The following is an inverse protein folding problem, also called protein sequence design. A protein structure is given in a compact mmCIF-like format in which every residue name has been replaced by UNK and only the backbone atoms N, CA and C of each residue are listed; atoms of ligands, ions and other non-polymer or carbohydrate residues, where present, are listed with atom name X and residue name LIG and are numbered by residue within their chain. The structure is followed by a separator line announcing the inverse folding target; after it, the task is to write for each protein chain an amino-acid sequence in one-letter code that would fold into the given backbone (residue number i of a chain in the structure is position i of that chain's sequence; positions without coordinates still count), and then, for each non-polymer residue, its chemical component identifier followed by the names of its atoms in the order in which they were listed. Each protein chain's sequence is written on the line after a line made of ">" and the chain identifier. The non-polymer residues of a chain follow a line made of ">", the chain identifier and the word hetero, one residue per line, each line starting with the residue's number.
data_IF_706049141045
#
_entry.id   IF_706049141045
#
_cell.length_a   1.000
_cell.length_b   1.000
_cell.length_c   1.000
_cell.angle_alpha   90.00
_cell.angle_beta   90.00
_cell.angle_gamma   90.00
#
_symmetry.space_group_name_H-M   'P 1'
#
loop_
_entity.id
_entity.type
_entity.pdbx_description
1 polymer ?
#
# COMPACT_ATOMS: atom_id res chain seq x y z
N UNK A 1 -20.33 46.83 -11.56
CA UNK A 1 -20.57 45.48 -12.54
C UNK A 1 -19.44 43.74 -11.96
N UNK A 2 -20.65 43.46 -11.24
CA UNK A 2 -20.15 42.08 -10.37
C UNK A 2 -20.61 40.88 -11.01
N UNK A 3 -20.04 40.87 -12.17
CA UNK A 3 -20.17 39.70 -12.85
C UNK A 3 -19.96 38.27 -12.51
N UNK A 4 -20.30 37.21 -11.82
CA UNK A 4 -19.82 36.11 -12.19
C UNK A 4 -19.07 35.22 -11.61
N UNK A 5 -18.00 35.61 -10.28
CA UNK A 5 -17.15 34.95 -10.01
C UNK A 5 -17.38 33.31 -9.51
N UNK A 6 -18.73 32.83 -9.37
CA UNK A 6 -19.49 31.87 -9.51
C UNK A 6 -19.44 30.88 -10.70
N UNK A 7 -18.51 30.98 -11.72
CA UNK A 7 -18.63 30.00 -12.98
C UNK A 7 -16.88 29.27 -12.87
N UNK A 8 -16.09 30.12 -11.62
CA UNK A 8 -14.83 29.37 -12.41
C UNK A 8 -14.40 28.37 -11.88
N UNK A 9 -15.26 27.28 -11.36
CA UNK A 9 -15.40 26.10 -10.86
C UNK A 9 -16.24 25.15 -10.99
N UNK A 10 -16.83 25.00 -12.76
CA UNK A 10 -17.96 24.61 -13.13
C UNK A 10 -17.72 23.33 -13.65
N UNK A 11 -18.05 22.39 -12.91
CA UNK A 11 -18.11 21.00 -13.93
C UNK A 11 -19.73 20.63 -13.78
N UNK A 12 -19.87 19.85 -15.59
CA UNK A 12 -20.94 19.18 -15.41
C UNK A 12 -21.08 17.69 -15.84
N UNK A 13 -21.74 17.12 -15.42
CA UNK A 13 -22.56 16.09 -15.45
C UNK A 13 -23.53 15.50 -16.14
N UNK A 14 -23.77 14.99 -17.56
CA UNK A 14 -24.86 14.92 -18.29
C UNK A 14 -25.73 16.26 -18.39
N UNK A 15 -24.62 17.15 -18.29
CA UNK A 15 -25.21 18.59 -18.71
C UNK A 15 -25.81 19.03 -17.73
N UNK A 16 -26.11 18.74 -16.41
CA UNK A 16 -26.50 19.58 -14.99
C UNK A 16 -24.71 19.97 -13.87
N UNK A 17 -25.00 20.78 -13.60
CA UNK A 17 -24.24 21.86 -12.95
C UNK A 17 -24.14 20.60 -12.17
N UNK A 18 -22.38 20.65 -11.61
CA UNK A 18 -22.23 19.98 -9.96
C UNK A 18 -21.83 20.72 -9.14
N UNK A 19 -22.87 20.81 -8.05
CA UNK A 19 -22.70 22.29 -6.96
C UNK A 19 -21.93 21.99 -5.37
N UNK A 20 -22.07 20.69 -5.85
CA UNK A 20 -20.89 20.15 -4.43
C UNK A 20 -19.80 18.76 -5.07
N UNK A 21 -18.63 18.94 -4.46
CA UNK A 21 -17.87 18.35 -5.47
C UNK A 21 -17.06 17.16 -3.86
N UNK A 22 -16.52 16.72 -4.10
CA UNK A 22 -15.63 15.86 -2.91
C UNK A 22 -14.44 16.56 -2.34
N UNK A 23 -14.35 16.49 -1.14
CA UNK A 23 -13.17 17.07 -0.71
C UNK A 23 -11.74 16.35 -0.73
N UNK A 24 -12.08 14.51 -0.28
CA UNK A 24 -11.08 13.80 -0.78
C UNK A 24 -11.90 12.27 -1.57
N UNK A 25 -10.85 12.32 -2.64
CA UNK A 25 -11.12 11.41 -3.61
C UNK A 25 -10.22 10.38 -3.15
N UNK A 26 -10.78 9.13 -3.03
CA UNK A 26 -10.11 7.09 -2.91
C UNK A 26 -10.21 6.89 -4.53
N UNK A 27 -8.67 6.85 -5.73
CA UNK A 27 -9.03 6.77 -6.62
C UNK A 27 -8.45 5.21 -6.73
N UNK A 28 -8.86 4.40 -7.44
CA UNK A 28 -9.29 3.47 -7.63
C UNK A 28 -9.34 2.98 -9.51
N UNK A 29 -8.69 3.52 -10.19
CA UNK A 29 -8.19 3.32 -11.66
C UNK A 29 -7.58 2.41 -11.63
N UNK A 30 -7.75 1.23 -12.44
CA UNK A 30 -6.66 0.35 -13.08
C UNK A 30 -5.55 0.81 -14.02
N UNK A 31 -4.21 0.82 -13.16
CA UNK A 31 -3.19 1.31 -14.15
C UNK A 31 -2.85 0.73 -15.09
N UNK A 32 -3.22 -0.59 -15.90
CA UNK A 32 -2.67 -1.20 -17.20
C UNK A 32 -3.77 -0.60 -17.90
N UNK A 33 -4.78 -0.27 -17.47
CA UNK A 33 -6.08 0.51 -18.49
C UNK A 33 -6.93 1.75 -17.93
N UNK A 34 -5.63 2.63 -17.75
CA UNK A 34 -5.90 3.71 -17.75
C UNK A 34 -5.47 4.08 -19.26
N UNK A 35 -7.14 4.28 -19.89
CA UNK A 35 -7.34 5.31 -21.16
C UNK A 35 -6.32 6.37 -21.14
N UNK A 36 -5.41 6.98 -20.82
CA UNK A 36 -4.56 8.29 -20.54
C UNK A 36 -5.54 9.99 -20.59
N UNK A 37 -6.24 9.66 -21.33
CA UNK A 37 -6.79 11.31 -21.74
C UNK A 37 -7.79 10.94 -20.76
N UNK A 38 -9.30 10.21 -20.61
CA UNK A 38 -10.15 10.22 -20.14
C UNK A 38 -10.17 10.14 -18.67
N UNK A 39 -9.55 9.31 -18.04
CA UNK A 39 -9.63 9.09 -16.49
C UNK A 39 -8.75 9.75 -15.90
N UNK A 40 -7.42 10.15 -16.47
CA UNK A 40 -6.80 11.29 -15.96
C UNK A 40 -7.20 12.59 -15.96
N UNK A 41 -7.38 12.68 -17.11
CA UNK A 41 -8.42 14.31 -17.35
C UNK A 41 -9.53 14.85 -16.14
N UNK A 42 -10.12 13.63 -15.90
CA UNK A 42 -11.36 13.75 -14.70
C UNK A 42 -10.24 14.17 -13.28
N UNK A 43 -9.32 13.00 -13.36
CA UNK A 43 -8.54 13.15 -12.17
C UNK A 43 -7.95 14.46 -11.93
N UNK A 44 -7.02 15.16 -12.87
CA UNK A 44 -6.59 16.47 -12.99
C UNK A 44 -7.33 17.58 -12.71
N UNK A 45 -8.61 17.23 -13.17
CA UNK A 45 -9.89 18.19 -13.01
C UNK A 45 -10.08 18.59 -11.73
N UNK A 46 -10.65 16.99 -11.25
CA UNK A 46 -10.60 17.38 -9.40
C UNK A 46 -9.63 17.85 -8.43
N UNK A 47 -8.63 17.14 -8.88
CA UNK A 47 -7.14 18.19 -7.95
C UNK A 47 -6.78 19.48 -8.27
N UNK A 48 -7.45 19.67 -9.56
CA UNK A 48 -7.54 21.34 -9.96
C UNK A 48 -8.52 22.17 -9.25
N UNK A 49 -9.74 21.35 -9.00
CA UNK A 49 -10.56 21.75 -8.02
C UNK A 49 -10.43 22.06 -6.63
N UNK A 50 -9.55 21.90 -6.20
CA UNK A 50 -8.71 21.71 -4.97
C UNK A 50 -9.09 20.12 -3.56
N UNK A 51 -9.47 19.03 -4.95
CA UNK A 51 -9.76 17.85 -4.17
C UNK A 51 -8.68 17.13 -3.95
N UNK A 52 -8.19 16.30 -2.50
CA UNK A 52 -7.42 15.89 -2.18
C UNK A 52 -7.89 14.47 -2.65
N UNK A 53 -6.34 14.01 -3.57
CA UNK A 53 -6.78 13.00 -4.59
C UNK A 53 -5.39 11.36 -3.55
N UNK A 54 -6.83 9.83 -3.50
CA UNK A 54 -5.32 9.42 -2.82
C UNK A 54 -5.56 8.04 -3.85
N UNK A 55 -4.50 7.92 -4.83
CA UNK A 55 -3.78 8.51 -5.14
C UNK A 55 -3.20 9.79 -6.42
N UNK A 56 -2.52 10.52 -6.22
CA UNK A 56 -2.67 11.36 -7.31
C UNK A 56 -2.63 11.32 -8.60
N UNK A 57 -2.92 12.14 -9.82
CA UNK A 57 -2.87 11.59 -10.86
C UNK A 57 -1.41 10.93 -11.58
N UNK A 58 -0.59 12.01 -11.00
CA UNK A 58 1.17 11.79 -11.53
C UNK A 58 1.46 10.27 -10.98
N UNK A 59 1.35 10.19 -9.36
CA UNK A 59 1.36 8.72 -8.70
C UNK A 59 1.01 7.69 -9.62
N UNK A 60 0.03 7.50 -10.54
CA UNK A 60 -0.72 7.01 -11.02
C UNK A 60 -0.14 6.68 -12.46
N UNK A 61 0.25 7.77 -12.99
CA UNK A 61 1.16 7.90 -14.41
C UNK A 61 3.00 7.35 -13.90
N UNK A 62 3.24 7.90 -13.02
CA UNK A 62 4.30 7.16 -12.95
C UNK A 62 4.61 5.09 -12.52
N UNK A 63 3.47 4.59 -12.46
CA UNK A 63 3.21 3.29 -12.37
C UNK A 63 2.43 2.88 -13.72
N UNK A 64 2.00 3.75 -14.53
CA UNK A 64 1.38 2.90 -15.61
C UNK A 64 2.60 2.00 -16.56
N UNK A 65 3.57 2.40 -16.52
CA UNK A 65 4.59 1.47 -17.24
C UNK A 65 5.84 0.92 -16.73
N UNK A 66 5.96 0.36 -16.42
CA UNK A 66 7.14 -0.58 -15.82
C UNK A 66 8.68 0.34 -15.83
N UNK A 67 8.97 0.23 -17.29
CA UNK A 67 10.22 0.95 -17.23
C UNK A 67 10.17 2.07 -16.91
N UNK A 68 9.10 3.26 -17.18
CA UNK A 68 9.18 4.40 -16.28
C UNK A 68 9.25 4.65 -14.91
N UNK A 69 8.86 3.27 -14.33
CA UNK A 69 8.81 3.65 -12.79
C UNK A 69 10.10 3.11 -12.45
N UNK A 70 11.07 2.34 -13.14
CA UNK A 70 12.25 1.92 -13.02
C UNK A 70 13.15 2.89 -13.28
N UNK A 71 12.65 3.81 -13.99
CA UNK A 71 13.71 5.68 -14.68
C UNK A 71 13.65 6.22 -13.33
N UNK A 72 12.03 6.18 -12.68
CA UNK A 72 12.54 7.06 -11.83
C UNK A 72 13.27 6.80 -10.06
N UNK A 73 13.14 5.08 -10.48
CA UNK A 73 13.42 4.75 -8.79
C UNK A 73 15.01 4.20 -9.06
N UNK A 74 15.44 3.90 -10.01
CA UNK A 74 16.95 4.11 -10.37
C UNK A 74 17.81 5.36 -10.71
N UNK A 75 17.25 6.29 -10.72
CA UNK A 75 17.51 7.81 -10.88
C UNK A 75 17.94 8.34 -8.78
N UNK A 76 17.42 7.52 -8.26
CA UNK A 76 17.23 8.13 -6.70
C UNK A 76 17.98 6.55 -6.27
N UNK A 77 18.69 5.92 -7.07
CA UNK A 77 19.74 5.13 -6.17
C UNK A 77 18.97 3.60 -5.96
N UNK A 78 17.59 3.31 -6.25
CA UNK A 78 16.66 2.35 -5.52
C UNK A 78 17.41 1.40 -5.90
N UNK A 79 17.60 -0.14 -5.23
CA UNK A 79 17.69 -1.46 -6.31
C UNK A 79 17.10 -1.54 -6.71
N UNK A 80 17.21 -2.47 -7.76
CA UNK A 80 16.65 -2.72 -9.03
C UNK A 80 16.97 -3.57 -9.61
N UNK A 81 16.88 -5.32 -10.35
CA UNK A 81 17.54 -5.82 -11.03
C UNK A 81 17.68 -5.19 -12.61
N UNK A 82 18.93 -5.67 -12.91
CA UNK A 82 19.43 -5.09 -14.38
C UNK A 82 18.60 -5.22 -15.50
N UNK A 83 18.04 -3.90 -16.00
CA UNK A 83 16.64 -3.94 -16.87
C UNK A 83 17.19 -3.49 -18.38
N UNK A 84 16.66 -3.65 -19.51
CA UNK A 84 17.08 -3.48 -20.81
C UNK A 84 15.15 -2.98 -21.16
N UNK A 85 15.23 -2.25 -22.00
CA UNK A 85 14.15 -1.66 -22.87
C UNK A 85 13.58 -2.08 -24.31
N UNK A 86 12.39 -2.58 -24.59
CA UNK A 86 12.28 -2.97 -26.12
C UNK A 86 11.55 -1.95 -26.25
N UNK A 87 11.13 -0.94 -27.21
CA UNK A 87 10.00 0.35 -27.42
C UNK A 87 9.36 -0.48 -28.49
N UNK A 88 9.41 -1.48 -29.29
CA UNK A 88 8.26 -1.89 -30.17
C UNK A 88 8.63 -1.46 -32.05
N UNK A 89 9.98 -1.62 -32.23
CA UNK A 89 10.51 -1.72 -33.65
C UNK A 89 10.57 -3.25 -34.01
N UNK A 90 11.18 -2.77 -35.60
CA UNK A 90 10.88 -4.23 -36.62
C UNK A 90 12.36 -5.21 -36.48
N UNK A 91 12.99 -4.35 -35.62
CA UNK A 91 14.16 -5.88 -35.03
C UNK A 91 14.33 -6.35 -33.64
N UNK A 92 13.68 -7.52 -33.57
CA UNK A 92 13.32 -7.50 -31.95
C UNK A 92 15.04 -8.93 -31.75
N UNK A 93 15.59 -8.92 -32.81
CA UNK A 93 16.40 -9.80 -33.11
C UNK A 93 18.03 -9.40 -32.80
N UNK A 94 17.69 -7.57 -32.96
CA UNK A 94 18.68 -6.84 -32.51
C UNK A 94 18.81 -6.81 -30.96
N UNK A 95 17.55 -6.97 -30.55
CA UNK A 95 17.45 -6.99 -29.15
C UNK A 95 17.43 -8.06 -28.14
N UNK A 96 17.95 -8.82 -28.89
CA UNK A 96 17.97 -10.65 -28.64
C UNK A 96 19.42 -10.30 -27.92
N UNK A 97 20.61 -9.84 -29.18
CA UNK A 97 21.69 -9.58 -28.59
C UNK A 97 22.02 -8.49 -27.82
N UNK A 98 20.84 -7.80 -27.92
CA UNK A 98 21.14 -6.31 -26.64
C UNK A 98 20.92 -6.81 -25.14
N UNK A 99 19.98 -8.29 -25.00
CA UNK A 99 19.38 -8.66 -23.89
C UNK A 99 20.92 -9.69 -23.55
N UNK A 100 21.32 -9.70 -24.09
CA UNK A 100 22.63 -10.57 -23.64
C UNK A 100 23.44 -10.29 -22.62
N UNK A 101 23.98 -9.32 -22.04
CA UNK A 101 24.46 -8.93 -21.11
C UNK A 101 24.16 -9.08 -19.71
N UNK A 102 22.46 -9.28 -19.41
CA UNK A 102 21.56 -9.42 -18.69
C UNK A 102 22.05 -11.16 -18.14
N UNK A 103 22.62 -11.71 -18.75
CA UNK A 103 23.22 -13.69 -18.70
C UNK A 103 21.29 -13.69 -18.68
N UNK A 104 21.43 -15.57 -18.83
CA UNK A 104 20.09 -16.24 -18.99
C UNK A 104 20.35 -16.95 -17.28
N UNK A 105 18.91 -16.89 -16.90
CA UNK A 105 17.73 -16.91 -17.24
C UNK A 105 17.66 -15.21 -17.93
N UNK A 106 16.73 -15.10 -18.49
CA UNK A 106 16.22 -13.74 -18.87
C UNK A 106 14.55 -13.30 -18.62
N UNK A 107 14.37 -12.60 -17.30
CA UNK A 107 12.22 -12.28 -17.43
C UNK A 107 12.12 -11.26 -18.34
N UNK A 108 11.21 -11.51 -19.36
CA UNK A 108 10.54 -10.73 -20.18
C UNK A 108 9.36 -10.36 -20.09
N UNK A 109 8.77 -8.87 -19.83
CA UNK A 109 7.46 -8.67 -19.29
C UNK A 109 7.02 -7.35 -20.16
N UNK A 110 6.10 -7.69 -20.15
CA UNK A 110 4.97 -6.15 -21.41
C UNK A 110 5.29 -4.88 -20.22
N UNK A 111 6.02 -4.04 -20.79
CA UNK A 111 5.90 -3.02 -20.38
C UNK A 111 4.48 -1.91 -19.41
N UNK A 112 3.54 -2.34 -20.08
CA UNK A 112 2.10 -2.09 -19.96
C UNK A 112 1.25 -3.09 -19.40
N UNK A 113 1.03 -3.74 -18.28
CA UNK A 113 0.58 -4.76 -17.95
C UNK A 113 0.30 -5.47 -16.47
N UNK A 114 -0.68 -6.44 -15.62
CA UNK A 114 -0.97 -6.44 -14.90
C UNK A 114 -1.05 -8.62 -13.92
N UNK A 115 -0.80 -8.56 -13.21
CA UNK A 115 -1.69 -9.75 -12.35
C UNK A 115 -0.40 -11.01 -13.26
N UNK A 116 0.46 -10.43 -13.48
CA UNK A 116 1.24 -11.93 -14.37
C UNK A 116 0.77 -12.07 -15.42
N UNK A 117 0.33 -11.87 -16.47
CA UNK A 117 -0.22 -11.82 -17.88
C UNK A 117 0.85 -11.22 -18.46
N UNK A 118 1.72 -11.80 -19.28
CA UNK A 118 2.62 -11.86 -20.14
C UNK A 118 4.12 -11.50 -19.67
N UNK A 119 4.29 -12.43 -18.05
CA UNK A 119 5.52 -12.46 -17.99
C UNK A 119 6.09 -13.96 -18.45
N UNK A 120 7.38 -14.18 -19.00
CA UNK A 120 8.17 -14.87 -19.14
C UNK A 120 9.45 -15.19 -18.95
N UNK A 121 10.09 -16.35 -18.67
CA UNK A 121 11.35 -16.63 -18.58
C UNK A 121 11.72 -17.43 -19.38
N UNK A 122 12.84 -16.33 -19.88
CA UNK A 122 13.58 -17.63 -21.15
C UNK A 122 14.85 -18.11 -20.76
N UNK A 123 14.72 -19.38 -21.06
CA UNK A 123 16.12 -20.25 -20.21
C UNK A 123 17.48 -19.84 -21.03
N UNK A 124 17.54 -19.37 -21.97
CA UNK A 124 18.85 -19.56 -22.90
C UNK A 124 18.16 -18.46 -24.11
N UNK A 125 19.02 -18.27 -25.59
CA UNK A 125 18.64 -17.46 -26.06
C UNK A 125 18.22 -18.40 -27.13
N UNK A 126 17.98 -19.65 -27.65
CA UNK A 126 16.99 -19.82 -28.05
C UNK A 126 15.31 -19.69 -27.96
N UNK A 127 15.06 -19.80 -26.19
CA UNK A 127 14.07 -19.92 -26.19
C UNK A 127 13.55 -18.22 -25.76
N UNK A 128 14.51 -17.32 -25.76
CA UNK A 128 14.35 -16.11 -25.97
C UNK A 128 13.81 -15.48 -27.48
N UNK A 129 14.12 -16.13 -28.62
CA UNK A 129 14.19 -16.20 -30.10
C UNK A 129 13.02 -16.97 -29.97
N UNK A 130 12.21 -18.20 -29.67
CA UNK A 130 11.16 -18.76 -29.78
C UNK A 130 10.00 -17.68 -29.43
N UNK A 131 10.02 -17.38 -28.27
CA UNK A 131 9.20 -15.90 -27.68
C UNK A 131 8.61 -14.71 -28.06
N UNK A 132 10.41 -14.38 -29.18
CA UNK A 132 9.89 -13.28 -29.96
C UNK A 132 8.47 -13.34 -30.92
N UNK A 133 8.72 -15.12 -31.41
CA UNK A 133 7.72 -15.44 -32.12
C UNK A 133 6.09 -15.29 -31.67
N UNK A 134 6.27 -15.09 -30.62
CA UNK A 134 4.78 -15.23 -29.42
C UNK A 134 4.27 -13.75 -29.18
N UNK A 135 5.17 -12.78 -28.96
CA UNK A 135 4.38 -11.60 -28.59
C UNK A 135 4.31 -10.48 -29.55
N UNK A 136 3.64 -9.56 -29.21
CA UNK A 136 2.84 -8.66 -30.29
C UNK A 136 4.39 -7.50 -30.21
N UNK A 137 4.82 -7.71 -31.43
CA UNK A 137 5.80 -6.07 -31.91
C UNK A 137 5.78 -4.73 -31.46
N UNK A 138 4.48 -4.33 -31.76
CA UNK A 138 4.03 -3.04 -31.68
C UNK A 138 3.74 -2.78 -30.21
N UNK A 139 4.08 -3.70 -29.11
CA UNK A 139 4.10 -3.60 -27.82
C UNK A 139 5.42 -3.32 -27.05
N UNK A 140 5.54 -2.43 -25.89
CA UNK A 140 6.94 -2.26 -25.28
C UNK A 140 6.73 -3.65 -24.69
N UNK A 141 8.12 -4.09 -24.47
CA UNK A 141 8.36 -5.10 -23.53
C UNK A 141 9.76 -4.73 -22.77
N UNK A 142 9.97 -5.05 -21.53
CA UNK A 142 11.21 -4.80 -20.63
C UNK A 142 11.77 -6.17 -20.51
N UNK A 143 13.56 -6.55 -20.71
CA UNK A 143 14.22 -7.81 -20.23
C UNK A 143 14.54 -7.73 -19.13
N UNK A 144 14.71 -8.41 -18.32
CA UNK A 144 14.91 -7.98 -17.01
C UNK A 144 15.99 -8.84 -16.32
N UNK A 145 17.37 -9.04 -15.53
CA UNK A 145 18.18 -9.88 -14.82
C UNK A 145 17.36 -10.51 -14.23
N UNK A 146 16.90 -12.48 -14.11
CA UNK A 146 16.55 -13.05 -13.59
C UNK A 146 17.01 -13.15 -11.87
N UNK A 147 16.82 -12.74 -11.37
CA UNK A 147 17.02 -13.25 -9.30
C UNK A 147 16.15 -14.63 -9.03
N UNK A 148 17.26 -15.31 -9.29
CA UNK A 148 17.03 -16.52 -9.29
C UNK A 148 16.93 -17.27 -7.72
N UNK A 149 17.26 -16.28 -6.43
CA UNK A 149 17.20 -16.32 -5.46
C UNK A 149 15.58 -16.55 -4.91
N UNK A 150 15.26 -15.48 -5.62
CA UNK A 150 13.21 -15.51 -5.33
C UNK A 150 12.50 -16.05 -6.08
N UNK A 151 13.31 -17.23 -6.90
CA UNK A 151 12.31 -18.35 -7.78
C UNK A 151 10.85 -18.61 -7.09
N UNK A 152 9.87 -18.39 -8.03
CA UNK A 152 8.38 -19.02 -7.60
C UNK A 152 8.15 -17.81 -6.27
N UNK A 153 8.91 -17.26 -5.82
CA UNK A 153 8.46 -16.29 -4.32
C UNK A 153 8.98 -14.28 -4.57
N UNK A 154 7.90 -13.81 -4.05
CA UNK A 154 8.40 -12.33 -3.77
C UNK A 154 7.43 -11.78 -2.54
N UNK A 155 7.86 -10.67 -1.68
CA UNK A 155 7.25 -10.09 -1.00
C UNK A 155 6.29 -8.93 -1.07
N UNK A 156 4.84 -8.99 -1.02
CA UNK A 156 4.05 -8.25 -1.11
C UNK A 156 4.00 -6.98 0.07
N UNK A 157 4.36 -5.93 -0.13
CA UNK A 157 4.18 -4.95 1.00
C UNK A 157 3.62 -3.97 0.68
N UNK A 158 2.63 -3.86 1.87
CA UNK A 158 1.21 -2.86 1.72
C UNK A 158 1.66 -1.34 2.42
N UNK A 159 1.43 -0.14 1.67
CA UNK A 159 1.70 1.26 2.21
C UNK A 159 0.51 1.65 2.15
N UNK A 160 0.30 2.46 3.40
CA UNK A 160 -0.91 3.43 3.45
C UNK A 160 -0.46 5.02 4.41
N UNK A 161 -0.86 6.28 3.60
CA UNK A 161 -0.10 7.18 4.30
C UNK A 161 1.28 7.03 4.37
N UNK A 162 2.42 6.79 3.79
CA UNK A 162 3.68 6.36 3.95
C UNK A 162 3.78 5.78 5.31
N UNK A 163 2.85 4.89 5.49
CA UNK A 163 3.09 3.49 6.34
C UNK A 163 3.22 1.96 5.79
N UNK A 164 4.39 1.28 6.46
CA UNK A 164 3.83 -0.39 5.86
C UNK A 164 2.97 -0.98 7.02
N UNK A 165 1.98 -0.61 6.31
CA UNK A 165 0.62 -1.74 7.01
C UNK A 165 0.72 -3.10 7.19
N UNK A 166 1.65 -3.94 6.68
CA UNK A 166 1.87 -5.24 6.63
C UNK A 166 2.68 -5.24 5.54
N UNK A 167 2.90 -7.50 5.43
CA UNK A 167 3.76 -8.01 4.23
C UNK A 167 3.08 -9.05 4.07
N UNK A 168 3.67 -9.49 2.94
CA UNK A 168 2.79 -10.82 2.26
C UNK A 168 4.10 -11.59 1.74
N UNK A 169 4.08 -12.72 1.94
CA UNK A 169 4.54 -13.66 1.04
C UNK A 169 4.13 -14.14 -0.06
N UNK A 170 4.54 -14.03 -0.80
CA UNK A 170 3.19 -15.00 -2.10
C UNK A 170 4.16 -16.20 -2.28
N UNK A 171 3.64 -17.21 -2.67
CA UNK A 171 4.35 -18.85 -3.17
C UNK A 171 3.64 -19.16 -4.29
N UNK A 172 4.66 -19.24 -5.42
CA UNK A 172 4.29 -20.33 -6.31
C UNK A 172 4.08 -21.60 -6.33
N UNK A 173 2.78 -22.57 -6.64
CA UNK A 173 2.14 -23.97 -6.40
C UNK A 173 2.59 -24.52 -7.16
N UNK A 174 3.31 -24.10 -8.19
CA UNK A 174 3.01 -24.82 -9.52
C UNK A 174 4.46 -25.13 -10.09
N UNK A 175 5.76 -24.60 -9.49
CA UNK A 175 7.24 -24.58 -10.24
C UNK A 175 7.48 -23.59 -10.89
N UNK A 176 6.41 -22.18 -11.25
CA UNK A 176 6.50 -21.16 -12.24
C UNK A 176 7.20 -20.23 -11.08
N UNK A 177 7.98 -19.46 -12.19
CA UNK A 177 8.50 -18.09 -11.46
C UNK A 177 7.82 -16.98 -10.66
N UNK A 178 5.98 -16.70 -11.45
CA UNK A 178 5.57 -16.14 -11.14
C UNK A 178 4.82 -16.94 -9.73
N UNK A 179 4.62 -15.85 -8.91
CA UNK A 179 3.73 -15.98 -7.41
C UNK A 179 2.64 -15.55 -7.14
N UNK A 180 2.32 -14.78 -8.29
CA UNK A 180 0.88 -13.92 -7.98
C UNK A 180 0.07 -14.96 -7.71
N UNK A 181 -0.84 -14.38 -6.34
CA UNK A 181 -2.13 -15.51 -6.27
C UNK A 181 -3.14 -15.18 -6.87
N UNK A 182 -3.33 -14.13 -8.33
CA UNK A 182 -4.21 -14.79 -9.24
C UNK A 182 -4.00 -15.16 -10.16
N UNK A 183 -2.47 -16.46 -10.20
CA UNK A 183 -2.22 -17.32 -11.17
C UNK A 183 -2.14 -18.86 -9.63
N UNK A 184 -3.33 -18.91 -8.90
CA UNK A 184 -2.86 -19.82 -8.41
C UNK A 184 -2.17 -19.97 -6.78
N UNK A 185 -1.31 -18.71 -7.15
CA UNK A 185 0.10 -18.74 -6.16
C UNK A 185 -0.52 -18.93 -4.50
N UNK A 186 0.04 -18.96 -3.51
CA UNK A 186 -0.55 -19.00 -1.98
C UNK A 186 -0.06 -17.66 -1.20
N UNK A 187 -0.34 -17.06 -0.60
CA UNK A 187 0.16 -15.29 0.55
C UNK A 187 -0.16 -15.86 1.66
N UNK A 188 0.92 -15.77 1.71
CA UNK A 188 0.99 -15.65 3.70
C UNK A 188 1.54 -14.49 4.62
N UNK A 189 0.92 -13.73 5.58
CA UNK A 189 1.49 -13.23 6.19
C UNK A 189 3.30 -13.43 6.45
N UNK A 190 4.34 -12.38 6.22
CA UNK A 190 5.54 -12.41 6.89
C UNK A 190 5.84 -11.38 7.58
N UNK A 191 6.58 -11.71 8.10
CA UNK A 191 7.48 -10.53 8.84
C UNK A 191 8.47 -9.70 7.68
N UNK A 192 8.63 -8.16 7.75
CA UNK A 192 9.57 -7.89 6.64
C UNK A 192 10.67 -6.91 7.76
N UNK A 193 11.90 -7.50 7.34
CA UNK A 193 13.15 -5.95 7.80
C UNK A 193 12.72 -4.82 7.53
N UNK A 194 14.00 -3.99 8.56
CA UNK A 194 13.45 -3.04 8.76
C UNK A 194 14.08 -2.22 7.19
N UNK A 195 15.39 -2.77 7.08
CA UNK A 195 15.69 -2.59 5.38
C UNK A 195 14.55 -2.72 4.66
N UNK A 196 13.99 -3.89 4.27
CA UNK A 196 12.76 -3.75 3.21
C UNK A 196 11.81 -3.05 3.50
N UNK A 197 11.17 -2.54 4.55
CA UNK A 197 10.26 -1.35 5.25
C UNK A 197 10.39 0.09 4.72
N UNK A 198 11.99 0.30 5.05
CA UNK A 198 12.60 1.25 4.35
C UNK A 198 12.35 1.45 3.36
N UNK A 199 12.75 0.34 2.33
CA UNK A 199 13.08 0.34 0.60
C UNK A 199 11.58 0.74 0.41
N UNK A 200 10.63 0.04 0.82
CA UNK A 200 9.09 0.18 0.76
C UNK A 200 8.66 1.33 0.58
N UNK A 201 9.06 2.43 1.70
CA UNK A 201 7.92 3.66 2.29
C UNK A 201 9.21 4.69 1.12
N UNK A 202 10.49 4.44 0.73
CA UNK A 202 11.08 5.22 -0.19
C UNK A 202 10.39 5.24 -0.98
N UNK A 203 10.39 3.72 -2.20
CA UNK A 203 9.93 3.90 -2.81
C UNK A 203 8.36 4.88 -3.68
N UNK A 204 7.77 4.48 -1.73
CA UNK A 204 6.57 4.89 -2.01
C UNK A 204 6.49 6.56 -1.98
N UNK A 205 7.42 7.20 -1.47
CA UNK A 205 7.53 8.31 -1.64
C UNK A 205 8.30 9.05 -2.62
N UNK A 206 9.26 8.39 -3.22
CA UNK A 206 9.53 8.38 -4.62
C UNK A 206 8.87 9.12 -6.03
N UNK A 207 7.74 8.09 -5.85
CA UNK A 207 6.59 7.50 -6.73
C UNK A 207 5.15 8.41 -6.47
N UNK A 208 5.19 9.02 -5.38
CA UNK A 208 4.54 10.17 -4.75
C UNK A 208 3.02 9.13 -4.38
N UNK A 209 3.21 7.96 -4.16
CA UNK A 209 2.04 7.44 -3.72
C UNK A 209 1.55 7.37 -1.91
N UNK A 210 0.18 7.43 -2.02
CA UNK A 210 -0.24 7.33 -0.60
C UNK A 210 -0.55 5.86 -0.12
N UNK A 211 -1.52 5.58 -1.00
CA UNK A 211 -1.78 3.99 -0.84
C UNK A 211 -1.06 2.89 -2.30
N UNK A 212 -0.40 2.31 -1.92
CA UNK A 212 0.62 1.27 -3.11
C UNK A 212 0.61 -0.39 -2.43
N UNK A 213 0.96 -1.21 -3.00
CA UNK A 213 1.90 -2.06 -3.39
C UNK A 213 3.45 -2.32 -3.80
N UNK A 214 3.85 -2.56 -3.15
CA UNK A 214 5.02 -3.01 -3.36
C UNK A 214 5.62 -4.13 -3.67
N UNK A 215 5.62 -5.05 -5.06
CA UNK A 215 6.40 -6.37 -4.88
C UNK A 215 8.11 -6.08 -4.56
N UNK A 216 8.70 -6.85 -3.65
CA UNK A 216 9.71 -7.12 -3.49
C UNK A 216 10.86 -8.44 -3.82
N UNK A 217 11.79 -8.71 -4.18
CA UNK A 217 12.58 -10.20 -4.92
C UNK A 217 13.52 -9.59 -3.46
N UNK A 218 13.67 -10.77 -2.71
CA UNK A 218 14.85 -11.51 -1.62
C UNK A 218 16.06 -11.66 -2.31
N UNK A 219 17.21 -11.29 -2.18
CA UNK A 219 18.15 -12.08 -2.62
C UNK A 219 19.16 -12.98 -1.32
N UNK A 220 19.91 -13.74 -1.36
CA UNK A 220 20.59 -14.76 -0.64
C UNK A 220 21.63 -14.10 0.90
N UNK A 221 21.57 -12.67 0.57
CA UNK A 221 22.36 -12.09 1.40
C UNK A 221 20.92 -11.33 2.25
N UNK A 222 19.53 -11.85 2.32
CA UNK A 222 18.75 -10.62 2.54
C UNK A 222 18.49 -9.71 2.33
N UNK A 223 18.73 -9.24 1.48
CA UNK A 223 18.80 -7.35 0.76
C UNK A 223 17.59 -8.09 0.05
N UNK A 224 16.67 -6.89 -0.20
CA UNK A 224 15.87 -6.77 -1.20
C UNK A 224 16.31 -5.80 -2.21
N UNK A 225 15.79 -6.24 -3.71
CA UNK A 225 15.24 -5.43 -4.96
C UNK A 225 13.65 -5.17 -5.30
N UNK A 226 13.59 -3.94 -5.71
CA UNK A 226 12.15 -3.57 -6.05
C UNK A 226 12.04 -4.70 -7.72
N UNK A 227 10.70 -4.87 -7.54
CA UNK A 227 10.03 -6.13 -8.74
C UNK A 227 9.02 -4.61 -9.28
N UNK A 228 8.45 -4.58 -8.33
CA UNK A 228 7.13 -3.60 -9.04
C UNK A 228 6.63 -2.74 -8.22
N UNK A 229 5.94 -2.04 -8.34
CA UNK A 229 5.50 -0.54 -7.68
C UNK A 229 3.85 -0.84 -8.65
N UNK A 230 2.92 -0.67 -7.66
CA UNK A 230 1.38 -0.71 -7.69
C UNK A 230 0.81 0.31 -6.74
N UNK A 231 0.50 1.69 -7.77
CA UNK A 231 -0.39 2.95 -7.40
C UNK A 231 -2.36 1.92 -6.87
N UNK A 232 -2.32 1.40 -7.16
CA UNK A 232 -3.71 0.68 -6.98
C UNK A 232 -3.59 -0.62 -6.43
N UNK A 233 -3.15 -1.03 -5.59
CA UNK A 233 -3.27 -2.26 -5.16
C UNK A 233 -4.74 -2.94 -4.88
N UNK A 234 -4.68 -4.00 -5.21
CA UNK A 234 -5.66 -4.85 -4.85
C UNK A 234 -5.52 -6.11 -3.73
N UNK A 235 -6.15 -5.87 -2.69
CA UNK A 235 -5.97 -5.80 -1.07
C UNK A 235 -6.85 -7.34 -0.70
N UNK A 236 -7.43 -8.03 -1.11
CA UNK A 236 -8.80 -9.04 -1.20
C UNK A 236 -7.30 -10.48 -0.77
N UNK A 237 -6.40 -10.90 -1.29
CA UNK A 237 -5.62 -11.61 -0.91
C UNK A 237 -4.83 -11.31 0.31
N UNK A 238 -4.74 -10.12 0.66
CA UNK A 238 -3.64 -9.76 1.37
C UNK A 238 -4.62 -9.52 3.01
N UNK A 239 -5.71 -8.80 2.98
CA UNK A 239 -6.57 -8.92 3.44
C UNK A 239 -6.67 -10.57 4.23
N UNK A 240 -6.94 -11.56 3.38
CA UNK A 240 -7.26 -13.00 3.79
C UNK A 240 -5.97 -13.22 4.42
N UNK A 241 -4.72 -13.07 4.09
CA UNK A 241 -3.27 -13.74 4.64
C UNK A 241 -3.06 -12.91 5.68
N UNK A 242 -3.27 -11.12 5.83
CA UNK A 242 -3.13 -10.75 7.04
C UNK A 242 -3.73 -10.98 7.87
N UNK A 243 -5.27 -11.30 7.78
CA UNK A 243 -5.78 -10.72 9.00
C UNK A 243 -6.56 -9.61 8.91
N UNK A 244 -6.54 -8.22 7.92
CA UNK A 244 -6.41 -7.17 7.92
C UNK A 244 -7.55 -6.57 7.37
N UNK A 245 -8.25 -5.33 7.92
CA UNK A 245 -9.50 -4.62 7.52
C UNK A 245 -8.51 -3.64 6.04
N UNK A 246 -8.07 -3.44 5.74
CA UNK A 246 -7.02 -2.79 4.81
C UNK A 246 -8.21 -1.79 3.84
N UNK A 247 -9.54 -2.24 3.45
CA UNK A 247 -10.59 -1.16 2.96
C UNK A 247 -10.85 0.29 4.22
N UNK A 248 -10.60 -0.27 5.67
CA UNK A 248 -10.65 -0.06 6.54
C UNK A 248 -9.93 1.31 6.82
N UNK A 249 -8.52 1.10 7.02
CA UNK A 249 -7.06 1.76 7.07
C UNK A 249 -7.05 2.51 6.23
N UNK A 250 -7.68 2.48 4.57
CA UNK A 250 -7.72 3.46 3.74
C UNK A 250 -9.07 4.57 3.89
N UNK A 251 -9.89 4.01 4.24
CA UNK A 251 -11.12 5.23 4.74
C UNK A 251 -10.29 6.12 5.89
N UNK A 252 -9.51 5.29 7.01
CA UNK A 252 -9.31 6.02 7.87
C UNK A 252 -8.84 7.28 7.62
N UNK A 253 -7.40 6.95 6.75
CA UNK A 253 -6.45 7.58 6.08
C UNK A 253 -7.37 8.54 5.49
N UNK A 254 -8.30 8.19 4.46
CA UNK A 254 -8.65 9.28 3.74
C UNK A 254 -9.62 10.43 4.78
N UNK A 255 -10.33 9.85 5.88
CA UNK A 255 -10.68 10.92 6.67
C UNK A 255 -10.17 11.42 7.37
N UNK A 256 -8.54 11.32 7.84
CA UNK A 256 -7.94 11.67 8.25
C UNK A 256 -7.59 13.09 7.35
N UNK A 257 -8.07 12.50 6.08
CA UNK A 257 -7.21 14.17 5.22
C UNK A 257 -8.13 14.99 4.92
N UNK A 258 -9.88 14.61 5.89
CA UNK A 258 -10.51 15.88 5.68
C UNK A 258 -10.19 16.95 6.28
N UNK A 259 -10.40 18.01 6.04
CA UNK A 259 -10.01 19.68 6.89
C UNK A 259 -11.47 19.51 8.00
N UNK A 260 -9.84 19.19 9.55
CA UNK A 260 -10.41 19.47 10.78
C UNK A 260 -11.47 20.56 11.10
N UNK A 261 -12.58 20.16 11.52
CA UNK A 261 -13.24 21.28 11.64
C UNK A 261 -13.42 23.02 12.75
N UNK A 262 -12.05 22.21 13.49
CA UNK A 262 -11.39 23.28 14.31
C UNK A 262 -10.90 24.59 13.78
N UNK A 263 -9.90 23.98 12.43
CA UNK A 263 -9.77 25.86 11.65
C UNK A 263 -11.03 26.23 11.03
N UNK A 264 -12.24 26.06 10.63
CA UNK A 264 -12.70 27.03 10.56
C UNK A 264 -13.38 28.20 11.79
N UNK A 265 -13.48 27.66 13.19
CA UNK A 265 -14.02 28.33 14.29
C UNK A 265 -12.67 29.47 14.37
N UNK A 266 -11.56 29.00 14.15
CA UNK A 266 -10.55 29.83 14.67
C UNK A 266 -10.43 31.12 13.12
N UNK A 267 -10.76 31.10 12.47
CA UNK A 267 -10.57 31.72 11.04
C UNK A 267 -12.29 32.90 11.26
N UNK A 268 -12.90 32.43 11.83
CA UNK A 268 -14.31 33.15 12.27
C UNK A 268 -14.09 34.03 13.69
N UNK A 269 -13.52 33.57 14.79
CA UNK A 269 -12.56 34.02 15.96
C UNK A 269 -12.23 34.89 15.45
N UNK A 270 -11.21 35.30 14.40
CA UNK A 270 -10.08 36.57 14.18
C UNK A 270 -10.95 37.26 13.76
N UNK A 271 -12.00 37.14 12.46
CA UNK A 271 -12.79 38.02 12.12
C UNK A 271 -13.37 39.19 13.28
N UNK A 272 -14.18 38.62 14.29
CA UNK A 272 -15.15 39.02 15.33
C UNK A 272 -14.22 40.10 15.93
N UNK A 273 -12.63 39.82 15.95
CA UNK A 273 -11.84 40.52 17.18
C UNK A 273 -11.56 42.19 16.34
N UNK A 274 -12.09 42.38 15.39
CA UNK A 274 -11.95 43.76 14.51
C UNK A 274 -12.89 44.37 14.39
N UNK A 275 -13.57 44.56 14.94
CA UNK A 275 -14.41 45.92 15.21
C UNK A 275 -15.06 46.11 16.67
N UNK A 276 -14.36 46.74 17.73
CA UNK A 276 -14.31 47.14 18.76
C UNK A 276 -13.55 47.74 19.33
N UNK A 277 -12.73 49.19 18.86
CA UNK A 277 -12.17 50.40 20.00
C UNK A 277 -12.15 51.12 19.45
N UNK A 278 -13.13 52.25 19.77
CA UNK A 278 -12.69 53.94 19.08
C UNK A 278 -11.41 54.30 20.17
N UNK A 279 -10.65 55.25 19.60
CA UNK A 279 -9.59 55.67 19.87
C UNK A 279 -9.64 56.60 21.02
N UNK A 280 -8.38 56.74 21.74
CA UNK A 280 -8.03 57.15 22.91
C UNK A 280 -6.93 57.04 23.27
N UNK A 281 -5.73 57.86 22.91
CA UNK A 281 -4.42 57.74 23.24
C UNK A 281 -4.41 58.85 23.87
N UNK A 282 -2.81 59.58 24.23
CA UNK A 282 -2.31 58.97 25.57
C UNK A 282 -1.72 60.07 26.55
N UNK A 283 -1.05 59.66 27.65
CA UNK A 283 0.05 60.35 28.24
C UNK A 283 0.93 58.99 29.39
N UNK A 284 1.99 59.10 28.52
CA UNK A 284 3.12 59.40 28.57
C UNK A 284 3.49 58.92 30.68
N UNK A 285 4.32 57.85 30.58
CA UNK A 285 6.42 58.10 31.02
C UNK A 285 6.46 56.95 31.31
N UNK A 286 8.13 57.00 31.04
CA UNK A 286 9.21 56.52 31.85
C UNK A 286 9.19 54.37 32.47
N UNK A 287 10.23 53.70 31.78
CA UNK A 287 10.93 52.99 32.70
C UNK A 287 11.97 53.27 33.40
N UNK A 288 12.52 52.43 34.33
CA UNK A 288 13.84 51.95 34.35
C UNK A 288 13.94 50.97 34.90
N UNK A 289 14.89 49.72 34.21
CA UNK A 289 15.71 48.74 35.21
C UNK A 289 15.80 48.09 35.88
N UNK A 290 16.47 46.92 35.47
CA UNK A 290 17.53 45.56 36.87
C UNK A 290 16.27 44.34 36.93
N UNK A 291 16.81 42.95 37.36
CA UNK A 291 18.21 42.50 36.98
C UNK A 291 18.02 41.70 37.66
N UNK A 292 17.74 40.46 38.20
CA UNK A 292 18.66 39.15 38.77
C UNK A 292 17.69 38.15 39.35
N UNK A 293 18.50 36.87 38.70
CA UNK A 293 18.42 35.50 40.15
C UNK A 293 17.11 34.85 39.50
N UNK A 294 17.49 33.83 39.65
CA UNK A 294 16.53 32.14 40.18
C UNK A 294 16.76 31.91 41.40
N UNK A 295 15.63 31.53 42.47
CA UNK A 295 16.18 30.32 42.68
C UNK A 295 15.18 28.91 42.62
N UNK A 296 15.40 27.60 42.54
CA UNK A 296 14.91 26.18 42.61
C UNK A 296 13.75 26.11 43.64
N UNK A 297 12.36 25.01 42.92
CA UNK A 297 11.85 23.90 43.98
C UNK A 297 11.64 22.85 43.14
N UNK A 298 12.05 21.70 43.23
CA UNK A 298 11.40 19.97 43.72
C UNK A 298 10.18 20.07 43.33
N UNK A 299 10.31 18.68 42.87
CA UNK A 299 9.16 17.81 42.52
C UNK A 299 8.96 16.58 43.70
N UNK A 300 7.98 16.55 44.28
CA UNK A 300 7.52 15.22 44.87
C UNK A 300 6.10 14.82 44.47
N UNK A 301 6.17 13.41 44.44
CA UNK A 301 5.06 12.65 44.07
C UNK A 301 5.33 11.13 45.30
N UNK A 302 4.55 11.10 45.85
CA UNK A 302 4.35 9.58 46.54
C UNK A 302 2.80 9.13 46.60
N UNK A 303 2.87 7.38 46.40
CA UNK A 303 1.65 6.97 46.74
C UNK A 303 2.02 5.30 46.83
N UNK A 304 1.50 4.86 47.92
CA UNK A 304 2.04 2.97 48.68
C UNK A 304 0.22 2.72 48.17
N UNK A 305 0.21 1.39 48.08
CA UNK A 305 0.25 0.22 48.78
C UNK A 305 -1.41 0.08 49.20
N UNK A 306 -1.72 -1.55 48.89
CA UNK A 306 -1.91 -2.91 48.80
C UNK A 306 -3.23 -3.06 50.00
N UNK A 307 -4.12 -3.84 49.86
CA UNK A 307 -4.62 -5.43 50.50
C UNK A 307 -5.52 -5.39 50.33
N UNK A 308 -6.23 -7.32 50.43
CA UNK A 308 -5.71 -7.83 50.39
C UNK A 308 -7.13 -9.14 50.95
N UNK A 309 -6.79 -10.66 50.66
CA UNK A 309 -7.36 -11.43 51.30
C UNK A 309 -8.92 -11.91 50.65
N UNK A 310 -9.27 -13.62 50.87
CA UNK A 310 -8.72 -14.79 50.76
C UNK A 310 -10.05 -16.04 50.87
N UNK A 311 -9.60 -17.58 50.40
CA UNK A 311 -10.41 -18.38 50.23
C UNK A 311 -10.95 -19.05 50.92
N UNK A 312 -12.11 -20.42 51.19
CA UNK A 312 -12.51 -21.43 50.43
C UNK A 312 -13.48 -22.38 50.79
N UNK A 313 -13.75 -23.29 49.74
CA UNK A 313 -14.35 -24.57 50.01
C UNK A 313 -15.65 -25.34 49.80
N UNK A 314 -15.79 -26.39 48.56
CA UNK A 314 -16.73 -27.93 48.55
C UNK A 314 -18.33 -27.72 49.31
N UNK A 315 -18.92 -28.41 47.85
CA UNK A 315 -19.45 -29.30 48.31
C UNK A 315 -20.87 -29.67 47.34
N UNK A 316 -20.66 -30.62 46.99
CA UNK A 316 -22.22 -31.43 45.91
C UNK A 316 -23.03 -32.38 46.96
N UNK A 317 -24.26 -33.04 47.00
CA UNK A 317 -25.20 -33.34 45.85
C UNK A 317 -26.63 -33.32 45.79
N UNK A 318 -27.47 -33.63 44.65
CA UNK A 318 -28.23 -35.23 44.68
C UNK A 318 -30.33 -34.46 44.13
N UNK A 319 -29.59 -35.27 42.64
CA UNK A 319 -31.39 -35.96 42.60
C UNK A 319 -32.95 -34.93 42.39
N UNK A 320 -33.31 -35.10 41.00
CA UNK A 320 -34.30 -36.19 40.39
C UNK A 320 -35.05 -34.93 39.27
N UNK A 321 -35.78 -35.70 38.35
CA UNK A 321 -36.75 -35.37 37.47
C UNK A 321 -38.06 -35.83 37.10
N UNK A 322 -39.11 -35.68 36.55
CA UNK A 322 -38.49 -35.35 35.04
C UNK A 322 -39.99 -34.07 34.50
N UNK A 323 -40.01 -34.37 32.80
CA UNK A 323 -40.82 -34.38 31.95
C UNK A 323 -41.58 -32.60 31.70
N UNK A 324 -41.67 -32.02 30.56
CA UNK A 324 -41.56 -32.66 28.99
C UNK A 324 -41.21 -30.94 28.22
N UNK A 325 -40.99 -31.37 27.20
CA UNK A 325 -41.13 -30.66 26.00
C UNK A 325 -40.71 -29.13 25.44
N UNK A 326 -39.62 -28.78 24.48
CA UNK A 326 -39.55 -29.01 23.09
C UNK A 326 -38.32 -28.07 22.86
N UNK A 327 -37.77 -28.52 21.64
CA UNK A 327 -36.72 -27.90 20.69
C UNK A 327 -35.31 -28.19 20.63
N UNK A 328 -34.78 -28.61 19.67
CA UNK A 328 -32.68 -28.95 20.17
C UNK A 328 -31.97 -27.88 19.33
N UNK A 329 -30.96 -27.29 20.41
CA UNK A 329 -29.89 -27.07 20.08
C UNK A 329 -28.62 -27.64 19.13
N UNK A 330 -27.94 -27.29 18.24
CA UNK A 330 -26.67 -27.48 17.76
C UNK A 330 -26.09 -28.32 19.21
N UNK A 331 -26.00 -29.89 18.79
CA UNK A 331 -24.60 -30.42 19.30
C UNK A 331 -24.80 -31.84 18.68
N UNK A 332 -24.54 -32.58 17.11
CA UNK A 332 -23.78 -33.95 17.27
C UNK A 332 -23.51 -34.22 15.84
N UNK A 333 -22.84 -33.57 15.19
CA UNK A 333 -22.38 -34.38 14.03
C UNK A 333 -20.44 -34.95 14.44
N UNK A 334 -19.82 -36.31 14.26
CA UNK A 334 -18.75 -36.38 14.83
C UNK A 334 -17.32 -35.89 13.39
N UNK A 335 -16.38 -35.29 13.61
CA UNK A 335 -15.49 -35.53 12.94
C UNK A 335 -14.68 -33.83 12.89
N UNK A 336 -14.61 -33.07 13.75
CA UNK A 336 -13.70 -31.89 13.55
C UNK A 336 -12.27 -31.91 14.35
N UNK A 337 -11.51 -31.98 13.41
CA UNK A 337 -9.79 -31.88 14.05
C UNK A 337 -9.45 -30.90 15.14
N UNK A 338 -9.11 -31.83 16.27
CA UNK A 338 -8.34 -30.96 17.62
C UNK A 338 -7.78 -29.34 17.27
N UNK A 339 -8.04 -28.73 18.08
CA UNK A 339 -7.99 -27.47 18.12
C UNK A 339 -6.23 -26.68 18.28
N UNK A 340 -5.62 -27.85 18.07
CA UNK A 340 -3.82 -27.96 18.66
C UNK A 340 -3.68 -27.80 16.64
N UNK A 341 -4.37 -28.54 15.51
CA UNK A 341 -4.12 -28.82 14.11
C UNK A 341 -3.99 -27.28 13.59
N UNK A 342 -2.26 -26.77 13.61
CA UNK A 342 -2.23 -25.94 13.00
C UNK A 342 -1.46 -26.21 11.77
N UNK A 343 -2.14 -25.85 10.72
CA UNK A 343 -2.06 -26.55 9.48
C UNK A 343 -0.86 -25.54 9.09
N UNK A 344 -0.11 -24.60 9.70
CA UNK A 344 1.06 -24.00 9.11
C UNK A 344 2.34 -25.06 9.58
N UNK A 345 2.18 -25.79 10.69
CA UNK A 345 3.03 -26.72 10.97
C UNK A 345 3.16 -27.94 9.99
N UNK A 346 1.82 -28.55 9.13
CA UNK A 346 1.96 -29.56 8.29
C UNK A 346 2.69 -28.95 7.13
N UNK A 347 2.49 -27.63 6.61
CA UNK A 347 3.19 -26.98 5.58
C UNK A 347 4.63 -26.81 5.66
N UNK A 348 4.51 -26.37 6.85
CA UNK A 348 6.77 -26.15 6.66
C UNK A 348 7.14 -27.47 7.32
N UNK A 349 6.29 -28.35 7.74
CA UNK A 349 7.30 -29.89 7.39
C UNK A 349 7.13 -30.49 5.76
N UNK A 350 6.23 -30.09 4.99
CA UNK A 350 6.07 -30.39 3.67
C UNK A 350 6.87 -29.84 3.03
N UNK A 351 7.92 -28.28 2.80
CA UNK A 351 8.57 -27.56 2.52
C UNK A 351 9.76 -28.26 3.06
N UNK A 352 9.78 -28.46 4.24
CA UNK A 352 10.86 -28.68 4.28
C UNK A 352 11.30 -30.61 3.91
N UNK A 353 10.64 -31.21 3.62
CA UNK A 353 10.65 -32.66 2.94
C UNK A 353 10.73 -32.16 1.28
N UNK A 354 10.94 -31.50 0.94
CA UNK A 354 11.20 -31.15 -0.53
C UNK A 354 12.26 -30.33 -0.76
N UNK A 355 13.09 -30.24 0.45
CA UNK A 355 14.24 -29.50 0.08
C UNK A 355 15.41 -30.16 0.77
N UNK A 356 15.48 -31.71 1.32
CA UNK A 356 16.22 -32.84 1.45
C UNK A 356 15.75 -33.41 0.16
#
# INVERSE_FOLDING_TARGET
>A
MSTNSLHKRSLRVEQELVTSYPQVVVVRVPTPWVQSDSDITVLRHLEKMGCRLINRPQAILNCVNKFWTFQELAGHGVPLPDTFSYGGHDNFRKMIDEAEPLGYPVVVKNARGHRGKAVFLARDKQHLTDLCHLIRHETPYLFQEYVKESHGRDVRVVLVGGRVIGSMLRCSTDGRMQSNCSLGGVGMMCPLSEQGKQLAIEVSNILGMDVCGIDLLQLNDGSFVVCEANANVGFIAFDQACGMDVAGIVADFALSMLPSRLTRKMSLLSVVSSTSETSSEPEVCTVPTGGGSMPEAVCNMSVGSTSSESDPELAEPSQSSPRQSTAPTLADLPGLPDPAYNFNTLLANEIKLLTE
#
